data_IF_814066351209
#
_entry.id   IF_814066351209
#
_cell.length_a   1.000
_cell.length_b   1.000
_cell.length_c   1.000
_cell.angle_alpha   90.00
_cell.angle_beta   90.00
_cell.angle_gamma   90.00
#
_symmetry.space_group_name_H-M   'P 1'
#
loop_
_entity.id
_entity.type
_entity.pdbx_description
1 polymer ?
#
# COMPACT_ATOMS: atom_id res chain seq x y z
N UNK A 1 18.99 18.30 10.54
CA UNK A 1 19.70 16.86 10.40
C UNK A 1 19.37 16.40 9.17
N UNK A 2 18.40 16.75 8.62
CA UNK A 2 18.36 16.11 6.85
C UNK A 2 19.03 16.88 5.80
N UNK A 3 18.68 18.34 6.04
CA UNK A 3 20.14 19.18 5.03
C UNK A 3 21.56 18.93 5.53
N UNK A 4 21.86 18.31 6.89
CA UNK A 4 23.37 17.74 7.13
C UNK A 4 23.67 16.54 5.84
N UNK A 5 22.55 16.09 5.66
CA UNK A 5 22.72 14.26 5.49
C UNK A 5 21.91 14.56 3.73
N UNK A 6 22.62 16.13 3.41
CA UNK A 6 21.98 15.94 1.48
C UNK A 6 20.99 16.25 1.05
N UNK A 7 19.79 16.69 2.09
CA UNK A 7 18.66 16.53 1.31
C UNK A 7 18.64 17.82 0.82
N UNK A 8 17.86 18.31 -0.25
CA UNK A 8 17.47 19.76 -1.07
C UNK A 8 16.36 20.27 0.00
N UNK A 9 16.22 21.66 0.49
CA UNK A 9 14.95 21.90 1.41
C UNK A 9 13.64 21.93 0.93
N UNK A 10 14.10 21.52 -0.54
CA UNK A 10 12.41 21.68 -1.44
C UNK A 10 11.64 20.05 -1.23
N UNK A 11 12.82 19.28 -0.57
CA UNK A 11 12.67 17.67 -0.85
C UNK A 11 12.10 17.32 0.76
N UNK A 12 12.47 18.24 1.64
CA UNK A 12 12.33 18.61 3.58
C UNK A 12 10.75 18.81 3.41
N UNK A 13 9.77 18.08 4.08
CA UNK A 13 8.47 18.49 4.92
C UNK A 13 8.40 18.64 6.18
N UNK A 14 7.85 19.19 6.87
CA UNK A 14 7.46 19.62 7.96
C UNK A 14 5.83 18.84 8.26
N UNK A 15 6.00 18.13 9.41
CA UNK A 15 4.62 17.67 9.77
C UNK A 15 4.30 18.24 11.32
N UNK A 16 3.50 18.61 11.67
CA UNK A 16 3.23 19.07 13.00
C UNK A 16 1.83 18.21 13.70
N UNK A 17 1.69 17.40 14.30
CA UNK A 17 0.83 16.57 15.07
C UNK A 17 0.19 17.04 16.83
N UNK A 18 -0.76 16.58 17.31
CA UNK A 18 -0.97 17.02 18.46
C UNK A 18 -1.80 15.55 19.23
N UNK A 19 -1.15 15.15 20.15
CA UNK A 19 -1.92 13.92 20.82
C UNK A 19 -2.52 14.30 22.18
N UNK A 20 -3.92 14.38 21.46
CA UNK A 20 -5.21 15.08 22.01
C UNK A 20 -5.92 13.65 22.61
N UNK A 21 -7.01 14.44 23.88
CA UNK A 21 -7.90 13.24 24.22
C UNK A 21 -9.01 13.80 24.95
N UNK A 22 -10.05 13.38 25.24
CA UNK A 22 -11.19 13.91 26.22
C UNK A 22 -11.10 13.82 27.39
N UNK A 23 -11.02 14.93 28.70
CA UNK A 23 -10.15 15.03 29.36
C UNK A 23 -11.07 13.90 30.19
N UNK A 24 -10.49 12.68 31.09
CA UNK A 24 -10.99 11.77 32.00
C UNK A 24 -10.87 10.24 31.10
N UNK A 25 -10.70 10.74 29.52
CA UNK A 25 -10.17 9.43 28.74
C UNK A 25 -9.00 8.85 28.40
N UNK A 26 -9.26 7.58 28.82
CA UNK A 26 -7.68 6.39 28.92
C UNK A 26 -7.25 6.32 27.16
N UNK A 27 -7.07 7.07 26.26
CA UNK A 27 -6.41 6.90 25.08
C UNK A 27 -6.32 8.12 24.62
N UNK A 28 -5.23 8.16 23.41
CA UNK A 28 -5.43 9.46 22.96
C UNK A 28 -5.63 8.97 21.61
N UNK A 29 -5.53 10.43 20.75
CA UNK A 29 -5.78 10.13 19.03
C UNK A 29 -4.64 11.19 18.62
N UNK A 30 -3.80 11.22 17.92
CA UNK A 30 -2.85 11.59 16.83
C UNK A 30 -4.02 12.54 15.97
N UNK A 31 -3.75 13.86 16.04
CA UNK A 31 -4.22 15.02 15.08
C UNK A 31 -3.10 15.27 13.63
N UNK A 32 -3.28 15.27 13.33
CA UNK A 32 -1.91 15.85 12.31
C UNK A 32 -2.53 17.14 11.95
N UNK A 33 -1.70 18.70 11.98
CA UNK A 33 -1.97 19.66 11.71
C UNK A 33 -1.77 20.34 10.52
N UNK A 34 -2.00 21.11 10.06
CA UNK A 34 -2.27 21.49 9.00
C UNK A 34 -0.45 22.30 8.56
N UNK A 35 -0.19 22.52 7.56
CA UNK A 35 1.42 23.36 7.13
C UNK A 35 0.66 24.84 7.53
N UNK A 36 2.42 25.25 7.45
CA UNK A 36 2.62 26.16 8.69
C UNK A 36 1.48 27.47 8.63
N UNK A 37 0.54 27.68 9.41
CA UNK A 37 -0.33 28.64 9.90
C UNK A 37 0.92 28.76 11.04
N UNK A 38 0.39 30.54 11.79
CA UNK A 38 1.00 30.50 13.31
C UNK A 38 0.15 29.73 14.28
N UNK A 39 1.00 29.54 15.65
CA UNK A 39 0.24 28.89 16.67
C UNK A 39 -0.64 30.12 17.46
N UNK A 40 -1.96 30.66 16.77
CA UNK A 40 -2.65 31.55 17.02
C UNK A 40 -3.61 31.10 17.93
N UNK A 41 -4.78 31.76 18.24
CA UNK A 41 -6.12 31.11 18.98
C UNK A 41 -6.98 30.74 17.69
N UNK A 42 -6.81 30.97 16.49
CA UNK A 42 -7.33 30.42 15.37
C UNK A 42 -6.87 28.69 15.29
N UNK A 43 -5.94 28.81 15.34
CA UNK A 43 -5.09 27.45 14.99
C UNK A 43 -5.25 26.57 15.99
N UNK A 44 -5.17 26.83 17.98
CA UNK A 44 -5.66 25.73 18.57
C UNK A 44 -7.59 25.61 18.96
N UNK A 45 -7.97 26.50 17.84
CA UNK A 45 -9.74 26.50 17.81
C UNK A 45 -9.80 25.28 16.43
N UNK A 46 -8.80 25.19 15.59
CA UNK A 46 -9.08 24.22 14.46
C UNK A 46 -8.17 22.97 14.71
N UNK A 47 -7.30 22.87 15.92
CA UNK A 47 -6.68 21.77 16.77
C UNK A 47 -7.86 20.64 17.21
N UNK A 48 -9.18 21.63 18.27
CA UNK A 48 -10.35 21.02 18.66
C UNK A 48 -10.88 20.68 17.56
N UNK A 49 -11.74 21.37 16.66
CA UNK A 49 -12.57 20.73 15.45
C UNK A 49 -11.85 19.42 14.95
N UNK A 50 -10.14 19.75 14.45
CA UNK A 50 -9.77 18.39 13.86
C UNK A 50 -9.78 17.64 15.08
N UNK A 51 -9.85 17.42 16.05
CA UNK A 51 -9.84 16.40 17.24
C UNK A 51 -11.06 15.95 17.39
N UNK A 52 -12.07 16.34 17.17
CA UNK A 52 -13.48 15.76 17.14
C UNK A 52 -13.43 15.02 15.97
N UNK A 53 -13.51 15.71 14.56
CA UNK A 53 -13.46 14.90 13.33
C UNK A 53 -12.86 13.66 13.31
N UNK A 54 -11.36 13.67 14.09
CA UNK A 54 -10.74 12.35 13.51
C UNK A 54 -11.62 11.38 14.98
N UNK A 55 -12.12 12.00 15.95
CA UNK A 55 -12.49 11.01 16.95
C UNK A 55 -13.96 10.69 16.18
N UNK A 56 -15.00 11.46 15.60
CA UNK A 56 -15.58 10.87 14.94
C UNK A 56 -15.37 9.83 13.64
N UNK A 57 -14.49 10.03 13.02
CA UNK A 57 -13.91 9.32 11.67
C UNK A 57 -13.63 7.70 12.24
N UNK A 58 -12.85 7.96 13.53
CA UNK A 58 -12.37 6.28 14.32
C UNK A 58 -13.64 5.75 15.05
N UNK A 59 -14.06 6.32 15.85
CA UNK A 59 -15.29 5.54 16.72
C UNK A 59 -16.97 6.18 16.86
N UNK A 60 -16.97 6.94 15.28
CA UNK A 60 -18.71 6.82 15.07
C UNK A 60 -19.34 8.25 16.03
N UNK A 61 -18.90 9.34 16.73
CA UNK A 61 -19.47 9.84 17.86
C UNK A 61 -18.20 10.72 18.22
N UNK A 62 -18.43 12.23 18.69
CA UNK A 62 -17.83 12.90 19.13
C UNK A 62 -18.31 13.70 20.32
N UNK A 63 -17.98 14.36 21.37
CA UNK A 63 -18.45 15.03 22.08
C UNK A 63 -17.45 16.51 22.29
N UNK A 64 -18.67 17.32 21.47
CA UNK A 64 -18.53 18.67 21.18
C UNK A 64 -18.14 19.82 22.55
N UNK A 65 -18.94 19.20 23.55
CA UNK A 65 -18.79 19.91 25.02
C UNK A 65 -17.71 19.75 25.77
N UNK A 66 -17.33 18.47 25.38
CA UNK A 66 -15.44 17.77 26.22
C UNK A 66 -14.81 18.69 26.28
N UNK A 67 -14.25 19.34 27.58
CA UNK A 67 -12.90 19.46 27.62
C UNK A 67 -11.92 18.41 26.77
N UNK A 68 -10.83 19.52 25.60
CA UNK A 68 -10.21 18.32 24.91
C UNK A 68 -8.69 19.02 25.87
N UNK A 69 -7.85 17.23 26.28
CA UNK A 69 -6.28 17.85 26.80
C UNK A 69 -5.84 17.16 25.64
N UNK A 70 -4.54 18.18 25.74
CA UNK A 70 -3.25 18.33 24.40
C UNK A 70 -2.37 17.46 25.22
N UNK A 71 -1.81 16.09 25.05
CA UNK A 71 -0.90 15.42 26.10
C UNK A 71 0.55 15.47 25.34
N UNK A 72 0.83 15.81 24.17
CA UNK A 72 1.87 15.89 23.34
C UNK A 72 2.14 16.52 21.66
N UNK A 73 2.87 17.45 22.00
CA UNK A 73 3.30 18.00 20.66
C UNK A 73 4.40 17.07 19.97
N UNK A 74 4.21 16.58 18.68
CA UNK A 74 5.28 16.51 17.79
C UNK A 74 5.45 16.70 16.46
N UNK A 75 6.57 17.12 16.23
CA UNK A 75 7.24 17.63 14.99
C UNK A 75 8.24 16.35 14.09
N UNK A 76 7.42 16.07 12.88
CA UNK A 76 8.37 15.08 12.26
C UNK A 76 9.16 15.78 10.82
N UNK A 77 9.98 15.61 10.58
CA UNK A 77 10.56 15.92 9.45
C UNK A 77 11.03 14.36 8.42
N UNK A 78 10.84 14.57 7.11
CA UNK A 78 10.57 14.21 6.21
C UNK A 78 11.54 14.02 4.84
N UNK A 79 12.54 13.52 4.78
CA UNK A 79 12.97 13.84 3.33
C UNK A 79 12.36 12.86 2.48
N UNK A 80 12.03 13.86 1.14
CA UNK A 80 11.27 12.91 -0.09
C UNK A 80 12.81 12.32 -0.35
N UNK A 81 12.76 11.08 -0.78
CA UNK A 81 13.21 10.11 -1.85
C UNK A 81 13.06 9.74 -2.80
N UNK A 82 13.50 10.06 -4.32
CA UNK A 82 13.17 9.01 -5.33
C UNK A 82 12.51 7.87 -5.35
N UNK A 83 11.35 8.05 -5.83
CA UNK A 83 10.33 6.46 -5.63
C UNK A 83 11.69 5.66 -6.92
N UNK A 84 11.49 4.37 -6.36
CA UNK A 84 11.86 3.49 -7.90
C UNK A 84 10.87 3.33 -8.30
N UNK A 85 11.32 3.32 -9.45
CA UNK A 85 10.46 2.72 -10.31
C UNK A 85 10.51 1.56 -10.71
N UNK A 86 9.17 0.79 -10.90
CA UNK A 86 9.85 -0.73 -11.31
C UNK A 86 9.92 -0.87 -12.62
N UNK A 87 10.68 -1.81 -13.07
CA UNK A 87 11.63 -2.13 -14.31
C UNK A 87 9.87 -2.62 -15.20
N UNK A 88 10.32 -1.80 -16.43
CA UNK A 88 9.25 -2.16 -17.79
C UNK A 88 8.95 -3.79 -17.99
N UNK A 89 7.95 -4.65 -17.04
CA UNK A 89 8.44 -5.89 -17.62
C UNK A 89 8.02 -5.94 -19.40
N UNK A 90 9.11 -6.27 -20.03
CA UNK A 90 9.61 -6.59 -21.14
C UNK A 90 9.15 -8.13 -21.49
N UNK A 91 8.65 -8.78 -22.70
CA UNK A 91 8.58 -10.26 -23.22
C UNK A 91 9.01 -10.56 -24.27
N UNK A 92 9.24 -11.58 -24.94
CA UNK A 92 9.65 -12.12 -26.02
C UNK A 92 8.61 -12.06 -27.24
N UNK A 93 8.48 -11.46 -28.38
CA UNK A 93 8.06 -11.24 -29.28
C UNK A 93 6.70 -12.65 -29.62
N UNK A 94 6.76 -13.73 -29.51
CA UNK A 94 5.98 -14.80 -29.08
C UNK A 94 4.75 -14.55 -28.23
N UNK A 95 3.84 -15.38 -28.96
CA UNK A 95 2.57 -15.54 -28.50
C UNK A 95 2.95 -16.60 -27.09
N UNK A 96 1.88 -15.90 -25.92
CA UNK A 96 2.05 -16.34 -24.21
C UNK A 96 2.33 -17.76 -24.31
N UNK A 97 1.50 -18.76 -25.00
CA UNK A 97 1.36 -20.34 -25.20
C UNK A 97 2.69 -20.72 -25.66
N UNK A 98 3.30 -20.24 -26.81
CA UNK A 98 4.73 -20.67 -26.91
C UNK A 98 5.75 -20.25 -26.14
N UNK A 99 5.42 -19.38 -25.13
CA UNK A 99 6.73 -19.13 -23.86
C UNK A 99 6.58 -20.01 -22.86
N UNK A 100 5.55 -20.79 -22.98
CA UNK A 100 5.62 -21.83 -21.56
C UNK A 100 7.05 -22.85 -21.67
N UNK A 101 7.85 -22.93 -20.37
CA UNK A 101 9.29 -23.87 -20.66
C UNK A 101 8.41 -25.10 -20.51
N UNK A 102 7.89 -25.63 -20.06
CA UNK A 102 7.20 -27.29 -19.91
C UNK A 102 6.00 -27.41 -19.73
N UNK A 103 5.43 -28.40 -19.43
CA UNK A 103 3.72 -28.98 -18.33
C UNK A 103 4.49 -29.74 -17.18
N UNK A 104 3.95 -29.71 -16.03
CA UNK A 104 3.72 -30.69 -15.11
C UNK A 104 2.88 -30.89 -14.57
N UNK A 105 2.12 -32.01 -14.05
CA UNK A 105 1.50 -32.04 -13.03
C UNK A 105 1.14 -31.23 -11.69
N UNK A 106 -0.46 -30.69 -11.82
CA UNK A 106 -0.30 -30.03 -10.42
C UNK A 106 -1.61 -30.55 -10.19
N UNK A 107 -1.71 -30.92 -8.84
CA UNK A 107 -2.84 -31.39 -7.69
C UNK A 107 -3.59 -30.27 -7.08
N UNK A 108 -4.48 -30.14 -7.31
CA UNK A 108 -5.68 -29.02 -6.30
C UNK A 108 -7.06 -29.97 -5.90
N UNK A 109 -6.97 -29.91 -4.62
CA UNK A 109 -7.93 -30.30 -4.30
C UNK A 109 -8.61 -32.17 -4.78
N UNK A 110 -7.45 -32.89 -4.75
CA UNK A 110 -7.54 -33.92 -5.15
C UNK A 110 -7.03 -34.35 -6.55
N UNK A 111 -7.16 -33.60 -7.54
CA UNK A 111 -6.99 -33.49 -8.91
C UNK A 111 -6.46 -33.38 -9.38
N UNK A 112 -5.56 -34.00 -10.69
CA UNK A 112 -4.34 -33.98 -11.38
C UNK A 112 -4.49 -32.96 -12.50
N UNK A 113 -4.04 -31.93 -12.67
CA UNK A 113 -4.02 -31.00 -13.72
C UNK A 113 -2.46 -30.66 -14.41
N UNK A 114 -3.03 -31.32 -15.91
CA UNK A 114 -1.40 -30.71 -16.59
C UNK A 114 -1.55 -29.36 -17.10
N UNK A 115 -0.35 -28.82 -16.27
CA UNK A 115 -0.71 -27.41 -16.18
C UNK A 115 0.93 -26.82 -16.53
N UNK A 116 0.85 -25.56 -17.39
CA UNK A 116 1.86 -25.21 -18.36
C UNK A 116 2.92 -24.35 -16.99
N UNK A 117 4.20 -24.35 -17.09
CA UNK A 117 5.10 -23.66 -16.34
C UNK A 117 5.59 -22.84 -17.31
N UNK A 118 5.46 -21.38 -16.54
CA UNK A 118 6.58 -20.08 -17.23
C UNK A 118 7.64 -19.49 -16.34
N UNK A 119 8.60 -19.27 -17.13
CA UNK A 119 9.84 -18.38 -15.97
C UNK A 119 9.24 -16.61 -16.17
N UNK A 120 9.09 -16.42 -14.95
CA UNK A 120 9.06 -14.89 -14.52
C UNK A 120 9.32 -14.42 -15.90
N UNK A 121 10.69 -14.05 -16.56
CA UNK A 121 11.19 -13.12 -17.40
C UNK A 121 10.64 -13.20 -18.82
N UNK A 122 9.62 -14.55 -18.98
CA UNK A 122 9.13 -14.58 -20.09
C UNK A 122 7.88 -14.03 -20.08
N UNK A 123 7.13 -13.44 -19.04
CA UNK A 123 5.85 -12.68 -18.51
C UNK A 123 5.97 -11.26 -18.92
N UNK A 124 5.26 -10.85 -19.90
CA UNK A 124 5.44 -9.16 -19.28
C UNK A 124 3.96 -8.61 -19.90
N UNK A 125 4.13 -6.98 -19.47
CA UNK A 125 2.96 -6.67 -19.33
C UNK A 125 1.32 -7.21 -20.06
N UNK A 126 0.15 -6.85 -19.42
CA UNK A 126 -0.57 -7.22 -20.04
C UNK A 126 -0.63 -8.92 -20.35
N UNK A 127 0.27 -9.51 -20.43
CA UNK A 127 0.06 -11.52 -20.18
C UNK A 127 -1.17 -11.54 -19.16
N UNK A 128 -2.07 -12.42 -19.71
CA UNK A 128 -3.27 -12.96 -19.06
C UNK A 128 -3.68 -14.78 -19.43
N UNK A 129 -3.89 -15.35 -18.32
CA UNK A 129 -4.42 -16.61 -18.38
C UNK A 129 -4.85 -17.37 -17.36
N UNK A 130 -5.92 -17.86 -17.20
CA UNK A 130 -6.36 -18.31 -16.08
C UNK A 130 -5.85 -19.72 -16.07
N UNK A 131 -5.53 -19.80 -14.36
CA UNK A 131 -5.18 -21.39 -14.19
C UNK A 131 -5.77 -22.44 -13.94
N UNK A 132 -5.00 -23.69 -13.78
CA UNK A 132 -4.15 -23.85 -13.17
C UNK A 132 -2.77 -23.69 -13.75
N UNK A 133 -1.62 -22.92 -13.79
CA UNK A 133 -0.35 -22.64 -13.86
C UNK A 133 0.53 -22.55 -12.53
N UNK A 134 1.92 -22.74 -13.16
CA UNK A 134 2.76 -22.59 -12.28
C UNK A 134 3.67 -21.49 -13.01
N UNK A 135 4.30 -20.17 -12.43
CA UNK A 135 5.62 -19.24 -12.17
C UNK A 135 6.18 -19.35 -11.52
N UNK A 136 7.57 -19.83 -12.35
CA UNK A 136 9.29 -19.73 -11.72
C UNK A 136 9.57 -18.24 -11.53
N UNK A 137 9.84 -18.40 -10.54
CA UNK A 137 10.75 -17.21 -10.62
C UNK A 137 11.96 -17.30 -9.51
N UNK A 138 13.61 -16.09 -9.64
CA UNK A 138 14.85 -16.60 -9.27
C UNK A 138 14.22 -17.02 -7.45
N UNK A 139 13.94 -15.97 -7.17
CA UNK A 139 13.31 -15.98 -5.59
C UNK A 139 12.40 -16.73 -4.76
N UNK A 140 11.25 -16.97 -5.97
CA UNK A 140 9.44 -17.61 -5.38
C UNK A 140 9.39 -18.45 -6.68
N UNK A 141 8.61 -19.12 -6.56
CA UNK A 141 7.43 -19.64 -7.43
C UNK A 141 5.70 -19.75 -6.86
N UNK A 142 5.11 -19.16 -8.00
CA UNK A 142 3.69 -18.66 -8.05
C UNK A 142 2.84 -19.92 -8.37
N UNK A 143 1.89 -20.39 -7.28
CA UNK A 143 1.07 -21.38 -7.83
C UNK A 143 -0.49 -20.59 -8.23
N UNK A 144 -0.60 -20.51 -9.48
CA UNK A 144 -1.53 -20.10 -10.01
C UNK A 144 -3.02 -20.65 -9.86
N UNK A 145 -4.21 -21.01 -9.17
CA UNK A 145 -5.01 -21.90 -8.93
C UNK A 145 -5.94 -22.28 -9.80
N UNK A 146 -6.69 -23.31 -10.14
CA UNK A 146 -7.78 -22.83 -11.39
C UNK A 146 -8.51 -22.24 -10.96
N UNK A 147 -9.38 -22.05 -12.19
CA UNK A 147 -10.40 -20.92 -12.25
C UNK A 147 -9.54 -19.28 -11.79
N UNK A 148 -8.86 -19.05 -11.56
CA UNK A 148 -8.09 -17.99 -10.72
C UNK A 148 -7.62 -17.26 -12.08
N UNK A 149 -7.30 -16.06 -12.31
CA UNK A 149 -7.02 -15.28 -13.61
C UNK A 149 -5.38 -14.65 -12.70
N UNK A 150 -4.36 -15.11 -13.53
CA UNK A 150 -3.39 -14.01 -13.37
C UNK A 150 -3.45 -12.90 -14.93
N UNK A 151 -2.96 -12.09 -13.84
CA UNK A 151 -2.57 -10.87 -15.39
C UNK A 151 -1.28 -10.36 -14.66
N UNK A 152 -0.49 -9.45 -15.45
CA UNK A 152 0.81 -9.00 -15.65
C UNK A 152 0.72 -7.23 -15.61
N UNK A 153 0.61 -6.70 -14.80
CA UNK A 153 0.40 -5.15 -14.57
C UNK A 153 1.61 -4.38 -15.27
N UNK A 154 0.92 -3.49 -15.51
CA UNK A 154 1.96 -1.94 -15.89
C UNK A 154 3.18 -2.11 -15.20
N UNK A 155 2.96 -2.05 -13.48
CA UNK A 155 4.22 -2.17 -12.81
C UNK A 155 5.03 -3.59 -12.94
N UNK A 156 4.53 -4.60 -13.85
CA UNK A 156 5.54 -5.54 -13.47
C UNK A 156 4.97 -7.25 -12.88
N UNK A 157 3.61 -6.54 -11.44
CA UNK A 157 3.60 -7.00 -10.50
C UNK A 157 2.35 -8.08 -11.19
N UNK A 158 2.48 -9.68 -11.18
CA UNK A 158 1.41 -10.51 -11.07
C UNK A 158 0.30 -10.27 -10.04
N UNK A 159 -0.48 -10.44 -10.56
CA UNK A 159 -1.81 -9.84 -9.91
C UNK A 159 -3.42 -10.95 -9.60
N UNK A 160 -3.33 -11.80 -8.89
CA UNK A 160 -4.31 -13.15 -9.09
C UNK A 160 -5.33 -12.60 -8.54
N UNK A 161 -6.45 -12.89 -9.83
CA UNK A 161 -8.05 -12.33 -9.61
C UNK A 161 -8.66 -13.45 -9.65
N UNK A 162 -9.05 -14.18 -7.90
CA UNK A 162 -9.68 -14.77 -7.43
C UNK A 162 -10.81 -14.62 -7.09
N UNK A 163 -11.80 -15.25 -8.50
CA UNK A 163 -13.78 -15.48 -8.10
C UNK A 163 -13.82 -15.30 -6.86
N UNK A 164 -14.54 -14.47 -6.40
CA UNK A 164 -15.56 -14.93 -4.88
C UNK A 164 -16.50 -15.61 -5.46
N UNK A 165 -16.36 -16.37 -4.39
CA UNK A 165 -17.61 -17.80 -4.29
C UNK A 165 -18.94 -17.00 -4.20
N UNK A 166 -19.47 -17.02 -4.95
CA UNK A 166 -21.00 -16.63 -4.86
C UNK A 166 -21.54 -17.34 -3.75
#
# INVERSE_FOLDING_TARGET
>A
QLSAAGFADDDITHRLSVDARYAGQGYELTVLLPEPAGFDGAMIARIHELFHQEHERRYGRSDKGATVEWVALRAGVVGRVPRPRPPVATRPAQPLEERMLARQPMIWSGRSYDAPVFDRPNLGRGDRFTGPALVLQADASVAVPPDVTMTVEVTGDLILHLQSAR
#
